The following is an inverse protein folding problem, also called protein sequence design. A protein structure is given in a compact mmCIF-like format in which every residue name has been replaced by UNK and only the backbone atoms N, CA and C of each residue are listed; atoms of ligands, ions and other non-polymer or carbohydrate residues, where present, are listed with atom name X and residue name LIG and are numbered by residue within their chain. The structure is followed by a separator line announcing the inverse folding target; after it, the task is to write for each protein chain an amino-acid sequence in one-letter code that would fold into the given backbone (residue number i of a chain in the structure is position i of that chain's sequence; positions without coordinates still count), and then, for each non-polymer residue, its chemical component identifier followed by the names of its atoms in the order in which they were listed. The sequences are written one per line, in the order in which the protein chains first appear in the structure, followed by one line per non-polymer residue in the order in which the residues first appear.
data_IF_561301697282
#
_entry.id   IF_561301697282
#
_cell.length_a   1.000
_cell.length_b   1.000
_cell.length_c   1.000
_cell.angle_alpha   90.00
_cell.angle_beta   90.00
_cell.angle_gamma   90.00
#
_symmetry.space_group_name_H-M   'P 1'
#
loop_
_entity.id
_entity.type
_entity.pdbx_description
1 polymer ?
#
# COMPACT_ATOMS: atom_id res chain seq x y z
N UNK A 1 -23.75 -16.83 7.00
CA UNK A 1 -24.30 -18.49 6.75
C UNK A 1 -24.58 -19.43 8.30
N UNK A 2 -23.71 -19.24 8.77
CA UNK A 2 -23.63 -20.08 10.25
C UNK A 2 -24.80 -19.70 11.01
N UNK A 3 -25.15 -18.44 11.43
CA UNK A 3 -26.50 -17.67 11.97
C UNK A 3 -27.57 -18.22 11.30
N UNK A 4 -27.75 -17.98 10.54
CA UNK A 4 -28.97 -18.23 9.34
C UNK A 4 -29.09 -19.85 9.75
N UNK A 5 -28.50 -20.90 8.97
CA UNK A 5 -28.90 -22.22 9.30
C UNK A 5 -28.79 -22.12 10.34
N UNK A 6 -28.30 -21.74 11.49
CA UNK A 6 -29.05 -22.64 12.86
C UNK A 6 -29.76 -22.12 13.39
N UNK A 7 -30.35 -21.36 12.90
CA UNK A 7 -31.87 -20.57 12.90
C UNK A 7 -33.05 -21.38 12.51
N UNK A 8 -32.53 -21.53 10.83
CA UNK A 8 -33.36 -22.23 10.21
C UNK A 8 -33.81 -23.84 11.11
N UNK A 9 -33.01 -24.66 11.41
CA UNK A 9 -32.87 -25.54 12.08
C UNK A 9 -33.52 -25.69 13.26
N UNK A 10 -33.27 -24.62 14.03
CA UNK A 10 -33.89 -24.19 15.63
C UNK A 10 -34.85 -24.38 15.14
N UNK A 11 -35.83 -24.01 14.26
CA UNK A 11 -37.05 -22.93 13.88
C UNK A 11 -37.85 -24.99 13.46
N UNK A 12 -37.39 -26.05 12.79
CA UNK A 12 -37.72 -27.17 12.57
C UNK A 12 -37.76 -28.19 13.61
N UNK A 13 -36.68 -27.58 14.60
CA UNK A 13 -36.82 -28.41 15.95
C UNK A 13 -37.85 -27.73 17.09
N UNK A 14 -38.83 -26.42 16.30
CA UNK A 14 -39.56 -25.85 17.45
C UNK A 14 -39.17 -25.15 18.14
N UNK A 15 -37.83 -24.62 18.11
CA UNK A 15 -36.97 -23.47 19.53
C UNK A 15 -38.02 -22.65 18.33
N UNK A 16 -38.44 -21.31 19.22
CA UNK A 16 -38.57 -19.82 19.25
C UNK A 16 -37.27 -18.82 19.15
N UNK A 17 -37.37 -18.14 18.11
CA UNK A 17 -36.19 -16.90 18.14
C UNK A 17 -35.81 -16.32 19.75
N UNK A 18 -36.70 -16.29 20.76
CA UNK A 18 -36.66 -16.08 21.79
C UNK A 18 -35.77 -17.14 22.68
N UNK A 19 -35.93 -18.47 22.55
CA UNK A 19 -35.28 -19.65 23.28
C UNK A 19 -33.61 -19.88 22.72
N UNK A 20 -33.73 -19.64 21.53
CA UNK A 20 -32.29 -19.77 20.46
C UNK A 20 -31.86 -18.99 19.69
N UNK A 21 -31.10 -17.92 20.18
CA UNK A 21 -30.70 -16.86 19.66
C UNK A 21 -29.55 -16.84 17.81
N UNK A 22 -28.33 -18.27 18.24
CA UNK A 22 -27.53 -17.99 17.71
C UNK A 22 -26.84 -17.30 17.65
N UNK A 23 -26.34 -16.55 19.03
CA UNK A 23 -25.61 -15.44 19.49
C UNK A 23 -24.33 -15.86 18.87
N UNK A 24 -23.28 -14.69 18.73
CA UNK A 24 -21.89 -14.80 18.80
C UNK A 24 -20.92 -15.23 19.33
N UNK A 25 -20.84 -15.34 20.83
CA UNK A 25 -20.48 -16.48 21.41
C UNK A 25 -20.64 -17.47 21.26
N UNK A 26 -22.31 -18.17 20.86
CA UNK A 26 -22.56 -19.60 20.60
C UNK A 26 -22.06 -19.78 19.39
N UNK A 27 -21.92 -19.27 17.93
CA UNK A 27 -21.07 -18.80 16.85
C UNK A 27 -19.79 -19.68 17.17
N UNK A 28 -18.73 -18.70 18.07
CA UNK A 28 -17.82 -19.01 18.51
C UNK A 28 -17.06 -20.39 19.11
N UNK A 29 -18.34 -20.44 20.15
CA UNK A 29 -17.55 -21.82 20.53
C UNK A 29 -18.36 -23.25 19.58
N UNK A 30 -19.27 -23.10 19.13
CA UNK A 30 -19.22 -24.19 17.89
C UNK A 30 -18.42 -24.41 17.17
N UNK A 31 -17.95 -22.90 16.58
CA UNK A 31 -16.78 -23.28 15.58
C UNK A 31 -15.09 -24.23 15.65
N UNK A 32 -15.53 -23.43 17.40
CA UNK A 32 -13.88 -24.05 18.16
C UNK A 32 -14.29 -25.59 18.66
N UNK A 33 -15.80 -26.17 18.74
CA UNK A 33 -16.22 -27.54 19.35
C UNK A 33 -16.14 -28.05 18.37
N UNK A 34 -16.57 -27.59 17.15
CA UNK A 34 -16.65 -28.75 15.55
C UNK A 34 -15.24 -28.21 14.56
N UNK A 35 -14.00 -28.04 15.21
CA UNK A 35 -12.39 -27.39 15.15
C UNK A 35 -13.18 -26.72 13.17
N UNK A 36 -14.08 -25.59 13.44
CA UNK A 36 -14.02 -24.92 11.78
C UNK A 36 -13.35 -23.66 12.39
N UNK A 37 -13.15 -23.11 10.75
CA UNK A 37 -12.70 -21.83 10.79
C UNK A 37 -13.08 -20.88 9.95
N UNK A 38 -13.46 -19.52 10.32
CA UNK A 38 -13.30 -19.10 9.35
C UNK A 38 -12.70 -18.60 8.15
N UNK A 39 -12.41 -19.61 6.97
CA UNK A 39 -11.30 -19.24 6.25
C UNK A 39 -11.78 -18.00 5.11
N UNK A 40 -11.10 -17.06 4.70
CA UNK A 40 -11.10 -16.61 3.41
C UNK A 40 -10.60 -17.49 2.45
N UNK A 41 -11.57 -17.59 1.41
CA UNK A 41 -10.99 -18.29 -0.25
C UNK A 41 -9.88 -17.70 -0.23
N UNK A 42 -8.68 -18.33 -0.32
CA UNK A 42 -7.23 -17.99 -0.94
C UNK A 42 -6.49 -17.92 -1.75
N UNK A 43 -7.24 -18.76 -2.97
CA UNK A 43 -6.62 -18.76 -4.29
C UNK A 43 -7.94 -18.90 -5.13
N UNK A 44 -8.58 -18.37 -6.11
CA UNK A 44 -9.32 -18.05 -7.02
C UNK A 44 -8.56 -17.77 -8.69
N UNK A 45 -8.56 -18.94 -9.26
CA UNK A 45 -7.92 -19.53 -10.20
C UNK A 45 -8.16 -20.05 -11.66
N UNK A 46 -8.09 -19.74 -12.88
CA UNK A 46 -8.25 -20.96 -13.72
C UNK A 46 -7.38 -22.55 -13.86
N UNK A 47 -6.46 -22.30 -13.07
CA UNK A 47 -5.22 -22.98 -12.92
C UNK A 47 -5.06 -23.75 -11.96
N UNK A 48 -4.82 -25.02 -12.31
CA UNK A 48 -4.19 -26.38 -11.49
C UNK A 48 -2.84 -26.12 -10.88
N UNK A 49 -2.76 -26.29 -9.63
CA UNK A 49 -1.73 -26.84 -9.08
C UNK A 49 -0.39 -27.65 -9.77
N UNK A 50 -0.83 -28.44 -10.59
CA UNK A 50 -0.06 -29.29 -11.61
C UNK A 50 0.25 -28.33 -12.81
N UNK A 51 -0.50 -27.27 -13.37
CA UNK A 51 -0.20 -26.33 -14.38
C UNK A 51 0.62 -25.28 -13.93
N UNK A 52 0.79 -25.02 -12.78
CA UNK A 52 1.69 -24.01 -12.09
C UNK A 52 2.81 -24.88 -11.84
N UNK A 53 3.08 -26.05 -11.57
CA UNK A 53 4.57 -26.74 -10.87
C UNK A 53 4.77 -27.05 -12.63
N UNK A 54 4.27 -27.34 -13.43
CA UNK A 54 4.61 -27.15 -15.15
C UNK A 54 5.37 -25.88 -15.61
N UNK A 55 4.59 -24.97 -15.48
CA UNK A 55 5.35 -23.86 -15.99
C UNK A 55 5.85 -23.27 -14.68
N UNK A 56 6.53 -23.37 -13.70
CA UNK A 56 7.45 -23.01 -13.15
C UNK A 56 9.01 -23.97 -13.50
N UNK A 57 8.30 -25.17 -13.75
CA UNK A 57 9.55 -26.23 -13.92
C UNK A 57 10.37 -25.40 -15.72
N UNK A 58 9.38 -25.42 -16.18
CA UNK A 58 9.81 -25.22 -17.53
C UNK A 58 10.53 -23.82 -17.54
N UNK A 59 9.73 -22.85 -16.68
CA UNK A 59 10.79 -21.72 -16.58
C UNK A 59 12.20 -21.38 -16.03
N UNK A 60 12.00 -22.68 -14.95
CA UNK A 60 13.24 -22.33 -13.95
C UNK A 60 14.20 -22.85 -15.29
N UNK A 61 13.60 -24.01 -16.06
CA UNK A 61 14.88 -24.59 -16.86
C UNK A 61 15.40 -24.17 -17.69
N UNK A 62 14.49 -23.30 -18.83
CA UNK A 62 14.41 -21.99 -19.43
C UNK A 62 15.71 -21.19 -19.03
N UNK A 63 15.36 -20.91 -18.00
CA UNK A 63 16.61 -19.81 -16.97
C UNK A 63 17.83 -20.04 -17.08
N UNK A 64 17.59 -21.49 -16.43
CA UNK A 64 19.23 -22.45 -16.59
C UNK A 64 19.80 -22.55 -17.68
N UNK A 65 19.46 -22.44 -18.55
CA UNK A 65 19.62 -22.98 -20.29
C UNK A 65 20.19 -21.79 -20.23
N UNK A 66 19.58 -20.16 -20.11
CA UNK A 66 20.13 -19.09 -20.20
C UNK A 66 21.20 -18.64 -19.86
N UNK A 67 21.28 -19.19 -17.92
CA UNK A 67 22.67 -18.66 -16.91
C UNK A 67 23.96 -19.63 -17.99
N UNK A 68 23.69 -20.96 -18.62
CA UNK A 68 24.73 -21.62 -18.77
C UNK A 68 25.06 -21.13 -20.74
N UNK A 69 24.42 -21.16 -21.23
CA UNK A 69 24.59 -20.48 -22.39
C UNK A 69 25.26 -18.63 -23.12
N UNK A 70 25.10 -18.39 -21.70
CA UNK A 70 25.69 -17.08 -21.99
C UNK A 70 26.52 -16.71 -20.70
N UNK A 71 26.80 -17.36 -19.92
CA UNK A 71 27.72 -17.60 -18.81
C UNK A 71 27.40 -16.31 -17.74
N UNK A 72 26.25 -16.72 -17.76
CA UNK A 72 25.76 -16.08 -16.50
C UNK A 72 26.29 -15.95 -14.73
N UNK A 73 26.89 -14.62 -14.34
CA UNK A 73 26.94 -15.04 -12.82
C UNK A 73 25.74 -14.14 -12.08
N UNK A 74 25.33 -13.34 -12.65
CA UNK A 74 24.17 -12.89 -11.37
C UNK A 74 22.65 -12.81 -12.30
N UNK A 75 21.75 -13.33 -11.84
CA UNK A 75 20.07 -12.99 -11.84
C UNK A 75 19.61 -11.91 -11.15
N UNK A 76 19.02 -10.94 -11.51
CA UNK A 76 18.37 -10.55 -11.15
C UNK A 76 16.57 -10.43 -11.60
N UNK A 77 15.97 -10.49 -10.40
CA UNK A 77 14.44 -9.88 -10.71
C UNK A 77 13.97 -8.66 -9.79
N UNK A 78 13.08 -7.83 -10.84
CA UNK A 78 12.45 -7.33 -10.71
C UNK A 78 10.80 -7.08 -10.78
N UNK A 79 9.90 -6.27 -9.82
CA UNK A 79 8.30 -6.57 -10.63
C UNK A 79 7.63 -5.19 -10.15
N UNK A 80 6.81 -5.00 -11.13
CA UNK A 80 6.31 -3.52 -10.88
C UNK A 80 4.68 -4.25 -11.43
N UNK A 81 3.79 -4.84 -10.69
CA UNK A 81 2.35 -5.77 -11.10
C UNK A 81 1.70 -4.14 -10.97
N UNK A 82 0.84 -3.75 -11.64
CA UNK A 82 -0.10 -2.44 -11.61
C UNK A 82 -1.15 -2.63 -12.81
N UNK A 83 -2.21 -3.31 -12.61
CA UNK A 83 -2.54 -3.52 -14.01
C UNK A 83 -3.98 -2.81 -14.09
N UNK A 84 -4.16 -1.44 -15.30
CA UNK A 84 -5.77 -1.38 -15.57
C UNK A 84 -6.38 -2.75 -16.00
N UNK A 85 -7.83 -3.11 -15.02
CA UNK A 85 -8.27 -3.88 -15.89
C UNK A 85 -9.95 -2.99 -15.15
N UNK A 86 -10.00 -1.89 -16.34
CA UNK A 86 -11.80 -1.64 -16.29
C UNK A 86 -12.73 -3.03 -16.64
N UNK A 87 -12.45 -3.96 -15.83
CA UNK A 87 -13.58 -4.79 -15.69
C UNK A 87 -14.68 -4.58 -15.02
N UNK A 88 -15.78 -3.62 -15.25
CA UNK A 88 -17.02 -3.34 -14.24
C UNK A 88 -17.27 -4.95 -14.23
N UNK A 89 -17.15 -5.72 -13.20
CA UNK A 89 -18.08 -6.79 -13.09
C UNK A 89 -17.28 -7.91 -12.66
N UNK A 90 -16.44 -7.93 -11.34
CA UNK A 90 -16.36 -9.52 -10.49
C UNK A 90 -16.28 -9.29 -9.55
N UNK A 91 -17.00 -9.35 -8.59
CA UNK A 91 -17.70 -9.17 -6.97
C UNK A 91 -16.75 -10.30 -6.19
N UNK A 92 -15.83 -9.75 -5.93
CA UNK A 92 -14.90 -10.78 -5.25
C UNK A 92 -14.42 -10.83 -4.23
N UNK A 93 -14.56 -11.55 -3.02
CA UNK A 93 -14.78 -11.85 -1.93
C UNK A 93 -14.05 -10.84 -1.01
N UNK A 94 -14.20 -10.18 -0.50
CA UNK A 94 -12.88 -9.15 0.57
C UNK A 94 -12.29 -9.57 1.59
N UNK A 95 -11.66 -10.69 1.36
CA UNK A 95 -10.67 -11.18 2.59
C UNK A 95 -9.66 -11.77 1.38
N UNK A 96 -9.49 -11.86 0.07
CA UNK A 96 -8.62 -12.04 -1.13
C UNK A 96 -7.71 -10.66 -1.44
N UNK A 97 -8.33 -9.53 -1.39
CA UNK A 97 -7.97 -8.18 -1.66
C UNK A 97 -7.14 -7.93 -1.34
N UNK A 98 -6.68 -8.04 -0.11
CA UNK A 98 -5.72 -7.45 0.71
C UNK A 98 -4.73 -8.37 1.19
N UNK A 99 -4.69 -9.86 0.49
CA UNK A 99 -3.72 -10.47 0.63
C UNK A 99 -3.25 -10.93 -1.27
N UNK A 100 -3.72 -10.43 -1.75
CA UNK A 100 -3.74 -11.54 -3.06
C UNK A 100 -3.79 -9.93 -4.23
N UNK A 101 -3.34 -8.81 -4.35
CA UNK A 101 -2.85 -8.00 -5.43
C UNK A 101 -1.67 -7.59 -5.34
N UNK A 102 -1.54 -8.48 -7.11
CA UNK A 102 -0.38 -8.50 -7.61
C UNK A 102 -0.17 -7.70 -8.37
N UNK A 103 0.32 -6.19 -7.47
CA UNK A 103 -0.09 -4.97 -7.44
C UNK A 103 1.20 -3.90 -6.54
N UNK A 104 2.72 -3.80 -7.06
CA UNK A 104 3.09 -2.59 -6.21
C UNK A 104 2.77 -1.53 -6.72
N UNK A 105 1.75 -1.36 -5.91
CA UNK A 105 0.67 0.40 -5.91
C UNK A 105 1.07 0.43 -4.17
N UNK A 106 1.35 1.52 -3.65
CA UNK A 106 1.63 1.79 -2.38
C UNK A 106 0.63 3.31 -2.59
N UNK A 107 -0.66 2.64 -1.81
CA UNK A 107 -1.94 3.75 -1.62
C UNK A 107 -0.93 4.17 -0.39
N UNK A 108 -1.42 5.66 -0.04
CA UNK A 108 -1.40 6.59 0.79
C UNK A 108 -2.23 6.37 2.07
N UNK A 109 -3.41 5.39 1.56
CA UNK A 109 -4.03 4.66 2.58
C UNK A 109 -4.72 3.45 2.81
N UNK A 110 -4.43 2.90 4.39
CA UNK A 110 -4.58 1.42 4.08
C UNK A 110 -5.75 0.85 4.97
N UNK A 111 -6.53 1.24 4.78
CA UNK A 111 -8.21 1.20 5.43
C UNK A 111 -8.82 0.06 5.03
N UNK A 112 -9.50 -0.87 5.90
CA UNK A 112 -10.30 -1.85 5.45
C UNK A 112 -11.56 -1.08 4.84
N UNK A 113 -11.68 -1.51 3.35
CA UNK A 113 -12.57 -1.07 2.47
C UNK A 113 -14.12 -2.09 2.71
N UNK A 114 -14.25 -2.51 3.76
CA UNK A 114 -15.25 -3.10 4.53
C UNK A 114 -15.66 -2.88 5.75
N UNK A 115 -16.84 -2.10 6.21
CA UNK A 115 -17.32 -2.22 7.06
C UNK A 115 -18.28 -2.99 7.99
N UNK A 116 -18.95 -2.97 9.14
CA UNK A 116 -20.18 -3.78 9.48
C UNK A 116 -21.15 -2.38 9.47
N UNK A 117 -22.02 -3.03 8.48
CA UNK A 117 -23.53 -1.68 8.83
C UNK A 117 -24.90 -2.86 8.89
N UNK A 118 -26.03 -2.15 9.41
CA UNK A 118 -27.15 -2.61 9.60
C UNK A 118 -28.03 -3.06 8.08
N UNK A 119 -28.46 -4.05 8.29
CA UNK A 119 -29.00 -4.84 6.75
C UNK A 119 -29.92 -3.90 6.04
N UNK A 120 -29.76 -3.56 4.70
CA UNK A 120 -30.62 -2.44 4.19
C UNK A 120 -30.14 -1.53 4.25
N UNK A 121 -29.21 -0.91 5.00
CA UNK A 121 -28.76 0.60 5.00
C UNK A 121 -28.26 0.92 3.52
N UNK A 122 -28.89 2.27 3.13
CA UNK A 122 -28.77 2.54 1.28
C UNK A 122 -27.44 2.98 1.13
N UNK A 123 -26.88 4.00 2.49
CA UNK A 123 -25.76 4.12 2.34
C UNK A 123 -24.78 4.09 3.86
N UNK A 124 -23.04 3.50 3.08
CA UNK A 124 -22.57 3.34 3.98
C UNK A 124 -21.21 3.88 4.31
N UNK A 125 -21.23 4.85 5.25
CA UNK A 125 -20.14 5.50 5.39
C UNK A 125 -18.75 5.15 5.73
N UNK A 126 -17.49 5.18 5.18
CA UNK A 126 -16.44 4.81 5.49
C UNK A 126 -15.29 6.10 5.60
N UNK A 127 -14.47 6.16 7.05
CA UNK A 127 -13.61 7.38 6.84
C UNK A 127 -12.85 6.74 5.80
N UNK A 128 -12.02 8.15 5.64
CA UNK A 128 -10.93 8.38 4.98
C UNK A 128 -9.75 9.41 4.97
N UNK A 129 -9.04 10.13 4.56
CA UNK A 129 -8.26 11.09 4.69
C UNK A 129 -8.15 11.86 3.29
N UNK A 130 -9.14 11.58 2.38
CA UNK A 130 -9.34 12.10 1.70
C UNK A 130 -8.47 11.97 -0.09
N UNK A 131 -7.62 10.82 0.42
CA UNK A 131 -6.26 9.95 -0.75
C UNK A 131 -6.51 8.58 -0.69
N UNK A 132 -7.73 8.35 -0.47
CA UNK A 132 -8.13 6.66 -0.94
C UNK A 132 -7.47 5.92 -2.03
N UNK A 133 -7.61 7.09 -3.00
CA UNK A 133 -7.20 7.01 -4.31
C UNK A 133 -5.62 7.02 -4.87
N UNK A 134 -5.35 8.09 -4.26
CA UNK A 134 -3.98 8.47 -4.08
C UNK A 134 -2.65 6.90 -4.44
N UNK A 135 -1.89 7.16 -4.89
CA UNK A 135 -0.58 5.84 -5.39
C UNK A 135 0.45 6.31 -5.61
N UNK A 136 1.59 5.53 -5.24
CA UNK A 136 2.68 5.11 -5.80
C UNK A 136 2.87 4.00 -6.59
N UNK A 137 3.52 3.83 -7.80
CA UNK A 137 3.82 2.85 -8.24
C UNK A 137 5.52 2.28 -7.60
N UNK A 138 5.80 1.04 -7.50
CA UNK A 138 7.16 0.77 -6.73
C UNK A 138 7.54 -0.04 -7.66
N UNK A 139 9.19 -0.55 -8.13
CA UNK A 139 9.50 -1.56 -8.27
C UNK A 139 11.20 -2.14 -7.53
N UNK A 140 10.96 -2.68 -7.12
CA UNK A 140 11.86 -3.29 -6.15
C UNK A 140 12.73 -4.16 -6.65
N UNK A 141 14.20 -4.21 -6.76
CA UNK A 141 15.00 -4.82 -7.57
C UNK A 141 15.80 -5.71 -6.35
N UNK A 142 16.26 -7.34 -6.69
CA UNK A 142 16.90 -7.69 -5.66
C UNK A 142 17.71 -9.27 -6.79
N UNK A 143 18.84 -9.72 -6.07
CA UNK A 143 19.11 -10.21 -7.10
C UNK A 143 19.61 -12.02 -6.32
N UNK A 144 20.19 -13.09 -6.88
CA UNK A 144 19.91 -14.63 -6.33
C UNK A 144 21.25 -14.49 -5.24
N UNK A 145 21.70 -13.61 -4.90
CA UNK A 145 22.53 -13.22 -3.66
C UNK A 145 22.31 -12.70 -2.60
N UNK A 146 20.75 -12.21 -2.77
CA UNK A 146 20.09 -11.35 -1.46
C UNK A 146 20.29 -10.16 -1.13
N UNK A 147 21.27 -9.58 -2.57
CA UNK A 147 21.76 -8.03 -2.75
C UNK A 147 20.07 -7.18 -2.71
N UNK A 148 20.15 -6.20 -2.45
CA UNK A 148 19.02 -4.90 -2.88
C UNK A 148 19.60 -4.14 -3.39
N UNK A 149 18.52 -3.46 -4.15
CA UNK A 149 18.79 -1.87 -4.83
C UNK A 149 17.99 -0.72 -4.79
N UNK A 150 18.51 0.06 -4.86
CA UNK A 150 17.32 1.45 -5.18
C UNK A 150 16.29 1.55 -5.32
N UNK A 151 15.29 1.60 -4.56
CA UNK A 151 13.80 1.41 -5.33
C UNK A 151 13.33 2.17 -6.25
N UNK A 152 12.98 2.06 -7.67
CA UNK A 152 12.03 3.31 -8.42
C UNK A 152 10.61 2.98 -7.56
N UNK A 153 10.25 4.43 -7.28
CA UNK A 153 9.14 5.04 -7.02
C UNK A 153 8.39 6.11 -8.33
N UNK A 154 7.33 6.18 -8.62
CA UNK A 154 6.75 6.89 -9.28
C UNK A 154 5.15 7.40 -8.71
N UNK A 155 5.51 8.76 -8.95
CA UNK A 155 4.09 9.36 -8.28
C UNK A 155 3.29 9.81 -9.15
N UNK A 156 2.14 10.51 -9.11
CA UNK A 156 1.07 11.20 -9.83
C UNK A 156 1.69 12.92 -9.53
N UNK A 157 1.83 13.25 -10.85
CA UNK A 157 1.91 14.67 -10.98
C UNK A 157 1.61 15.08 -12.00
N UNK A 158 1.34 16.41 -12.18
CA UNK A 158 0.33 17.00 -13.07
C UNK A 158 1.92 17.07 -14.15
N UNK A 159 1.35 17.78 -15.69
CA UNK A 159 2.31 17.95 -16.63
C UNK A 159 2.30 19.39 -16.61
N UNK A 160 3.34 20.03 -17.23
CA UNK A 160 3.52 21.41 -17.46
C UNK A 160 2.69 21.74 -18.34
N UNK A 161 1.52 22.86 -19.11
CA UNK A 161 1.07 23.31 -20.00
C UNK A 161 2.14 24.28 -21.35
N UNK A 162 3.50 23.93 -20.81
CA UNK A 162 3.91 24.84 -21.71
C UNK A 162 4.99 23.27 -22.38
N UNK A 163 4.94 22.84 -23.17
CA UNK A 163 6.28 21.64 -24.03
C UNK A 163 7.47 21.96 -23.93
N UNK A 164 7.99 22.50 -23.99
CA UNK A 164 9.71 22.79 -23.60
C UNK A 164 9.88 22.79 -22.12
N UNK A 165 9.00 23.17 -21.14
CA UNK A 165 8.81 23.08 -19.77
C UNK A 165 8.96 21.79 -19.39
N UNK A 166 7.94 21.11 -20.06
CA UNK A 166 7.64 19.58 -20.02
C UNK A 166 8.72 18.79 -19.90
N UNK A 167 9.38 18.85 -21.45
CA UNK A 167 10.57 18.18 -21.50
C UNK A 167 11.92 18.45 -20.78
N UNK A 168 11.64 19.56 -20.49
CA UNK A 168 13.03 19.69 -19.63
C UNK A 168 12.65 19.03 -18.25
N UNK A 169 11.46 19.28 -17.78
CA UNK A 169 10.83 18.79 -16.40
C UNK A 169 11.51 17.05 -16.53
N UNK A 170 11.26 16.31 -17.49
CA UNK A 170 10.91 15.01 -17.70
C UNK A 170 12.57 14.15 -18.15
N UNK A 171 13.43 15.83 -18.92
CA UNK A 171 14.84 14.93 -19.35
C UNK A 171 16.02 15.32 -17.81
N UNK A 172 15.61 16.45 -17.03
CA UNK A 172 16.59 16.75 -16.02
C UNK A 172 16.11 17.14 -14.88
N UNK A 173 14.47 16.72 -13.96
CA UNK A 173 13.70 16.80 -12.86
C UNK A 173 12.75 15.70 -13.31
N UNK A 174 13.04 14.64 -13.89
CA UNK A 174 11.99 13.24 -13.57
C UNK A 174 10.89 13.46 -13.29
N UNK A 175 10.43 14.28 -14.31
CA UNK A 175 8.97 14.93 -14.93
C UNK A 175 8.11 15.62 -13.59
N UNK A 176 8.89 16.34 -12.57
CA UNK A 176 8.67 17.13 -11.76
C UNK A 176 8.95 18.77 -11.94
N UNK A 177 7.69 19.53 -11.64
CA UNK A 177 8.44 21.23 -12.21
C UNK A 177 9.04 21.56 -10.79
N UNK A 178 9.99 22.58 -11.36
CA UNK A 178 11.07 23.07 -10.24
C UNK A 178 10.79 22.90 -9.02
N UNK A 179 9.49 23.56 -8.27
CA UNK A 179 9.36 23.56 -7.08
C UNK A 179 9.26 22.57 -6.31
N UNK A 180 8.32 21.14 -7.05
CA UNK A 180 8.77 20.02 -6.77
C UNK A 180 9.58 19.13 -6.14
N UNK A 181 10.52 19.74 -7.75
CA UNK A 181 11.93 18.57 -7.92
C UNK A 181 13.17 19.03 -6.14
N UNK A 182 12.86 20.22 -6.05
CA UNK A 182 13.98 21.05 -4.73
C UNK A 182 13.47 19.68 -3.53
N UNK A 183 12.03 19.34 -3.08
CA UNK A 183 11.87 18.20 -2.15
C UNK A 183 12.19 17.10 -2.79
N UNK A 184 11.68 16.91 -3.98
CA UNK A 184 11.86 14.93 -4.44
C UNK A 184 13.74 14.89 -4.89
N UNK A 185 14.21 15.87 -5.42
CA UNK A 185 15.88 15.56 -5.03
C UNK A 185 16.22 15.20 -3.45
N UNK A 186 15.76 15.90 -2.65
CA UNK A 186 16.49 15.24 -1.23
C UNK A 186 15.98 14.33 -0.50
N UNK A 187 15.03 13.82 -0.83
CA UNK A 187 13.98 12.42 -0.76
C UNK A 187 14.97 11.07 -1.49
N UNK A 188 15.28 11.44 -3.12
CA UNK A 188 16.16 10.33 -3.14
C UNK A 188 17.37 10.24 -2.61
N UNK A 189 17.75 11.47 -2.55
CA UNK A 189 19.54 11.43 -1.71
C UNK A 189 19.32 10.63 -0.23
N UNK A 190 18.56 11.45 0.52
CA UNK A 190 18.17 11.02 1.60
C UNK A 190 17.89 9.47 1.74
N UNK A 191 17.08 8.94 0.88
CA UNK A 191 16.45 7.17 0.87
C UNK A 191 16.76 6.55 0.22
N UNK A 192 18.10 6.77 -0.65
CA UNK A 192 18.86 6.31 -2.05
C UNK A 192 18.19 5.32 -2.36
N UNK A 193 16.50 6.27 -3.18
CA UNK A 193 16.12 5.80 -4.24
C UNK A 193 15.88 6.37 -5.56
N UNK A 194 14.98 6.19 -6.41
CA UNK A 194 14.89 6.86 -7.70
C UNK A 194 13.48 7.59 -7.57
N UNK A 195 13.10 8.58 -7.93
CA UNK A 195 11.55 8.87 -8.23
C UNK A 195 11.13 9.94 -9.16
N UNK A 196 10.50 9.11 -9.62
CA UNK A 196 10.14 9.90 -11.07
C UNK A 196 8.38 10.92 -10.81
N UNK A 197 8.48 10.80 -11.65
CA UNK A 197 6.49 11.73 -12.04
C UNK A 197 5.72 11.39 -12.89
N UNK A 198 4.78 10.70 -12.88
CA UNK A 198 3.86 11.45 -14.46
C UNK A 198 2.72 11.48 -13.69
N UNK A 199 1.92 12.09 -15.07
CA UNK A 199 0.17 12.54 -14.36
C UNK A 199 -0.34 10.87 -14.68
N UNK A 200 0.16 9.40 -14.70
CA UNK A 200 -0.61 8.31 -13.99
C UNK A 200 -0.23 7.60 -12.92
N UNK A 201 0.98 8.07 -12.43
CA UNK A 201 1.82 7.60 -11.15
C UNK A 201 1.71 5.85 -12.21
N UNK A 202 2.12 5.78 -13.45
CA UNK A 202 2.32 4.20 -13.94
C UNK A 202 3.58 4.42 -14.34
N UNK A 203 4.35 2.88 -14.51
CA UNK A 203 5.25 2.47 -15.51
C UNK A 203 4.99 2.64 -17.19
N UNK A 204 6.17 3.07 -17.38
CA UNK A 204 5.99 3.00 -18.62
C UNK A 204 7.30 2.75 -19.85
N UNK A 205 7.53 2.61 -20.83
CA UNK A 205 8.70 2.35 -21.50
C UNK A 205 10.38 3.29 -20.74
N UNK A 206 10.08 4.83 -21.00
CA UNK A 206 11.00 5.63 -20.43
C UNK A 206 11.20 4.93 -19.23
N UNK A 207 10.36 5.19 -18.09
CA UNK A 207 11.05 4.80 -17.01
C UNK A 207 11.57 3.19 -16.97
N UNK A 208 11.38 2.08 -17.78
CA UNK A 208 11.73 1.27 -18.10
C UNK A 208 13.31 1.04 -18.42
N UNK A 209 13.50 2.15 -19.23
CA UNK A 209 14.74 2.41 -20.13
C UNK A 209 16.23 3.32 -18.79
N UNK A 210 15.17 4.22 -18.08
CA UNK A 210 15.81 4.66 -16.87
C UNK A 210 16.56 3.61 -15.71
N UNK A 211 15.33 2.78 -15.53
CA UNK A 211 15.63 1.85 -14.85
C UNK A 211 16.98 1.20 -15.09
N UNK A 212 17.07 0.37 -16.07
CA UNK A 212 17.98 -0.20 -17.26
C UNK A 212 18.93 0.50 -16.93
N UNK A 213 19.24 1.86 -17.38
CA UNK A 213 20.60 2.48 -17.26
C UNK A 213 20.95 3.14 -15.95
N UNK A 214 19.96 3.20 -14.72
CA UNK A 214 20.60 3.25 -13.45
C UNK A 214 21.14 2.01 -12.78
N UNK A 215 20.51 1.18 -13.13
CA UNK A 215 20.85 0.23 -12.35
C UNK A 215 22.33 -0.87 -13.33
N UNK A 216 22.39 -0.59 -14.19
CA UNK A 216 23.32 -1.13 -15.25
C UNK A 216 23.73 -0.50 -16.39
N UNK A 217 23.73 0.61 -16.54
CA UNK A 217 24.45 1.13 -17.54
C UNK A 217 25.62 1.48 -16.98
N UNK A 218 26.62 1.27 -16.32
CA UNK A 218 27.65 2.43 -15.63
C UNK A 218 28.92 0.82 -14.64
N UNK A 219 28.42 -0.81 -15.20
CA UNK A 219 29.26 -1.70 -14.38
C UNK A 219 30.94 -1.66 -15.17
N UNK A 220 31.31 -2.13 -13.69
CA UNK A 220 33.20 -2.03 -14.07
C UNK A 220 33.08 -3.09 -15.46
N UNK A 221 32.24 -4.31 -15.18
CA UNK A 221 32.86 -5.27 -16.38
C UNK A 221 31.30 -5.04 -17.41
N UNK A 222 31.35 -4.26 -18.62
CA UNK A 222 30.78 -3.96 -19.56
C UNK A 222 29.86 -5.37 -20.54
N UNK A 223 31.22 -5.96 -20.39
CA UNK A 223 31.55 -7.47 -21.59
C UNK A 223 30.47 -8.51 -20.54
N UNK A 224 30.46 -8.45 -19.30
CA UNK A 224 29.84 -9.31 -18.52
C UNK A 224 28.15 -9.00 -18.81
N UNK A 225 27.49 -10.62 -19.19
CA UNK A 225 26.05 -10.65 -19.10
C UNK A 225 25.44 -10.83 -17.75
N UNK A 226 24.31 -10.40 -17.52
CA UNK A 226 23.24 -9.98 -16.54
C UNK A 226 21.99 -10.66 -17.39
N UNK A 227 21.47 -11.60 -16.50
CA UNK A 227 20.17 -11.79 -16.53
C UNK A 227 19.06 -11.03 -15.55
N UNK A 228 18.10 -10.14 -16.83
CA UNK A 228 16.79 -9.34 -15.74
C UNK A 228 15.35 -10.50 -15.70
N UNK A 229 15.02 -10.54 -15.06
CA UNK A 229 13.79 -11.29 -15.20
C UNK A 229 12.84 -10.51 -14.97
N UNK A 230 11.55 -10.15 -15.49
CA UNK A 230 10.53 -9.35 -16.05
C UNK A 230 9.25 -9.51 -16.17
N UNK A 231 8.33 -9.32 -15.26
CA UNK A 231 6.94 -9.59 -15.81
C UNK A 231 6.34 -9.56 -17.17
N UNK A 232 4.84 -9.82 -17.72
CA UNK A 232 4.79 -9.53 -18.84
C UNK A 232 4.10 -8.01 -19.08
N UNK A 233 4.62 -6.82 -18.21
CA UNK A 233 4.15 -5.11 -18.53
C UNK A 233 4.75 -4.60 -19.82
N UNK A 234 3.65 -3.99 -20.69
CA UNK A 234 4.15 -4.08 -22.22
C UNK A 234 5.27 -3.10 -22.36
N UNK A 235 5.31 -2.07 -20.88
CA UNK A 235 6.65 -0.65 -20.85
C UNK A 235 7.80 -1.97 -20.94
N UNK A 236 7.94 -3.23 -20.31
CA UNK A 236 9.37 -3.51 -20.91
C UNK A 236 9.55 -4.33 -22.17
N UNK A 237 8.97 -4.27 -22.64
CA UNK A 237 9.50 -4.81 -24.28
C UNK A 237 8.93 -4.27 -25.13
N UNK A 238 8.99 -3.02 -25.24
CA UNK A 238 9.06 -1.53 -26.23
C UNK A 238 10.80 -2.17 -27.01
N UNK A 239 10.49 -1.89 -28.27
CA UNK A 239 12.20 -2.30 -29.10
C UNK A 239 13.33 -1.98 -28.29
N UNK A 240 12.97 -0.38 -27.87
CA UNK A 240 14.21 0.66 -27.50
C UNK A 240 14.84 -0.28 -26.25
N UNK A 241 13.52 0.19 -25.46
CA UNK A 241 14.08 -1.26 -24.10
C UNK A 241 14.74 -2.10 -24.61
N UNK A 242 14.27 -3.04 -25.10
CA UNK A 242 14.63 -4.69 -25.81
C UNK A 242 16.60 -3.89 -26.54
N UNK A 243 16.50 -3.02 -27.47
CA UNK A 243 17.77 -2.88 -27.89
C UNK A 243 18.58 -1.63 -26.84
N UNK A 244 17.98 -1.44 -25.81
CA UNK A 244 19.27 -0.61 -24.88
C UNK A 244 19.74 -2.03 -23.83
N UNK A 245 19.10 -2.71 -23.97
CA UNK A 245 19.42 -3.93 -22.65
C UNK A 245 20.61 -4.77 -23.12
N UNK A 246 19.85 -5.00 -24.62
CA UNK A 246 20.87 -5.57 -25.71
C UNK A 246 22.38 -4.47 -26.00
N UNK A 247 22.31 -3.76 -25.82
CA UNK A 247 24.07 -2.84 -25.93
C UNK A 247 24.57 -3.05 -24.94
N UNK A 248 24.03 -3.11 -23.68
CA UNK A 248 24.77 -3.19 -22.58
C UNK A 248 24.94 -4.35 -21.83
N UNK A 249 24.66 -5.69 -22.57
CA UNK A 249 25.09 -6.98 -22.31
C UNK A 249 24.14 -7.30 -20.51
N UNK A 250 22.62 -6.63 -21.33
CA UNK A 250 21.67 -6.87 -20.01
C UNK A 250 20.24 -8.47 -20.98
N UNK A 251 20.77 -9.47 -20.80
CA UNK A 251 19.24 -10.31 -20.72
C UNK A 251 18.41 -9.93 -20.17
N UNK A 252 17.30 -9.62 -21.22
CA UNK A 252 15.78 -9.96 -20.31
C UNK A 252 14.93 -11.02 -20.68
N UNK A 253 14.46 -12.04 -19.85
CA UNK A 253 13.73 -12.95 -19.64
C UNK A 253 12.05 -12.58 -19.09
N UNK A 254 11.49 -13.22 -19.91
CA UNK A 254 9.81 -12.74 -19.76
C UNK A 254 9.43 -13.93 -18.44
N UNK A 255 9.02 -13.06 -17.14
CA UNK A 255 8.32 -14.11 -16.58
C UNK A 255 6.72 -14.76 -17.16
N UNK A 256 6.36 -16.20 -17.18
CA UNK A 256 5.07 -16.32 -17.48
C UNK A 256 4.15 -16.03 -17.24
N UNK A 257 3.34 -14.93 -18.43
CA UNK A 257 2.19 -14.13 -18.17
C UNK A 257 1.43 -15.67 -16.82
N UNK A 258 0.95 -15.17 -15.57
CA UNK A 258 -0.37 -16.07 -15.14
C UNK A 258 -0.25 -16.99 -13.63
N UNK A 259 1.16 -16.86 -13.94
CA UNK A 259 2.09 -17.58 -13.18
C UNK A 259 2.95 -16.66 -12.42
N UNK A 260 3.09 -15.51 -12.41
CA UNK A 260 3.87 -14.63 -11.27
C UNK A 260 4.14 -15.26 -9.93
N UNK A 261 3.31 -15.39 -9.57
CA UNK A 261 2.81 -16.26 -7.71
C UNK A 261 4.09 -17.70 -7.64
N UNK A 262 4.55 -18.11 -8.62
CA UNK A 262 5.23 -19.24 -8.22
C UNK A 262 6.70 -19.40 -9.31
N UNK A 263 6.63 -18.32 -10.48
CA UNK A 263 8.09 -18.56 -11.39
C UNK A 263 8.28 -16.65 -10.97
N UNK A 264 8.33 -15.61 -10.17
CA UNK A 264 8.46 -14.43 -10.11
C UNK A 264 9.44 -14.28 -8.79
N UNK A 265 10.60 -14.42 -8.44
CA UNK A 265 10.79 -14.70 -7.31
C UNK A 265 10.30 -13.58 -5.91
N UNK A 266 10.08 -11.90 -6.44
CA UNK A 266 8.84 -10.67 -5.50
C UNK A 266 7.63 -11.31 -5.04
N UNK A 267 7.36 -11.69 -6.36
CA UNK A 267 5.94 -11.99 -5.85
C UNK A 267 6.15 -13.43 -5.01
N UNK A 268 6.97 -14.19 -4.82
CA UNK A 268 7.10 -15.57 -4.06
C UNK A 268 7.41 -14.98 -2.68
N UNK A 269 8.31 -13.82 -2.41
CA UNK A 269 8.97 -13.78 -1.50
C UNK A 269 9.21 -12.55 -1.07
N UNK A 270 9.50 -11.42 -1.50
CA UNK A 270 9.54 -9.97 -1.16
C UNK A 270 7.97 -9.11 -0.81
N UNK A 271 7.32 -9.27 -2.22
CA UNK A 271 6.60 -8.07 -2.59
C UNK A 271 5.59 -8.32 -1.34
N UNK A 272 4.99 -9.14 -0.72
CA UNK A 272 4.01 -9.74 0.25
C UNK A 272 4.68 -9.03 1.74
N UNK A 273 5.76 -9.44 2.12
CA UNK A 273 6.68 -8.29 3.50
C UNK A 273 6.78 -6.62 3.36
N UNK A 274 7.12 -6.52 2.41
CA UNK A 274 7.62 -4.85 2.15
C UNK A 274 5.78 -4.83 1.76
N UNK A 275 4.75 -5.15 1.33
CA UNK A 275 3.47 -4.58 1.35
C UNK A 275 2.62 -4.46 3.22
N UNK A 276 3.51 -5.46 3.69
CA UNK A 276 3.24 -5.77 5.53
C UNK A 276 3.24 -4.85 6.08
N UNK A 277 5.05 -4.43 5.87
CA UNK A 277 5.49 -3.32 6.68
C UNK A 277 5.16 -2.19 6.15
N UNK A 278 4.92 -1.59 4.82
CA UNK A 278 3.92 -0.38 4.46
C UNK A 278 2.87 -0.16 5.26
N UNK A 279 2.00 -0.87 5.24
CA UNK A 279 0.77 -0.86 6.29
C UNK A 279 1.04 -1.11 7.86
N UNK A 280 1.95 -1.32 8.39
CA UNK A 280 2.54 -1.21 9.64
C UNK A 280 2.65 0.05 9.80
N UNK A 281 3.55 0.47 8.88
CA UNK A 281 4.05 2.19 9.01
C UNK A 281 2.85 3.52 8.95
N UNK A 282 1.46 3.01 8.25
CA UNK A 282 0.21 3.29 8.29
C UNK A 282 -0.58 3.41 9.34
N UNK A 283 -0.73 1.98 10.20
CA UNK A 283 -1.13 1.83 11.34
C UNK A 283 -0.50 3.23 12.55
N UNK A 284 0.59 2.80 12.31
CA UNK A 284 1.57 3.29 13.46
C UNK A 284 1.41 5.21 12.88
N UNK A 285 1.03 5.30 11.87
CA UNK A 285 1.14 7.19 11.97
C UNK A 285 -0.54 7.38 12.73
N UNK A 286 -1.64 6.20 12.16
CA UNK A 286 -2.78 6.53 12.62
C UNK A 286 -3.25 6.50 13.83
N UNK A 287 -2.35 5.70 14.68
CA UNK A 287 -1.76 5.87 16.34
C UNK A 287 -1.18 6.77 16.97
N UNK A 288 -0.34 7.34 16.35
CA UNK A 288 0.17 8.65 16.69
C UNK A 288 -0.68 10.32 16.22
N UNK A 289 -1.52 10.01 15.47
CA UNK A 289 -2.53 11.10 15.60
C UNK A 289 -3.62 11.05 16.27
N UNK A 290 -4.25 9.77 16.92
CA UNK A 290 -5.05 9.95 17.63
C UNK A 290 -4.21 9.98 18.88
N UNK A 291 -3.11 9.72 19.51
CA UNK A 291 -2.10 9.79 20.53
C UNK A 291 -2.18 11.68 20.61
N UNK A 292 -1.94 11.68 19.95
CA UNK A 292 -2.22 13.74 19.77
C UNK A 292 -3.45 14.39 19.84
N UNK A 293 -4.02 13.91 19.24
CA UNK A 293 -5.77 14.38 19.72
C UNK A 293 -6.17 13.89 21.02
N UNK A 294 -5.91 12.85 21.37
CA UNK A 294 -6.08 12.82 23.12
C UNK A 294 -5.62 13.51 23.87
N UNK A 295 -4.32 13.84 23.55
CA UNK A 295 -3.16 15.08 24.47
C UNK A 295 -3.71 16.27 24.34
N UNK A 296 -4.51 16.77 22.85
CA UNK A 296 -4.65 18.08 22.62
C UNK A 296 -6.08 18.28 23.53
N UNK A 297 -7.27 16.88 23.41
CA UNK A 297 -8.36 17.37 24.45
C UNK A 297 -8.24 17.56 25.88
N UNK A 298 -7.05 16.74 26.13
CA UNK A 298 -6.64 17.02 27.42
C UNK A 298 -5.81 18.03 27.79
N UNK A 299 -5.56 19.17 27.28
CA UNK A 299 -5.08 20.29 27.61
C UNK A 299 -6.42 20.93 27.46
N UNK A 300 -6.96 21.03 26.41
CA UNK A 300 -8.33 21.52 26.32
C UNK A 300 -9.11 21.74 27.62
N UNK A 301 -9.63 20.23 27.96
CA UNK A 301 -10.20 19.72 29.15
C UNK A 301 -9.64 20.80 30.47
N UNK A 302 -8.37 20.81 30.90
CA UNK A 302 -8.02 21.18 31.63
C UNK A 302 -7.83 22.68 31.90
N UNK A 303 -7.70 23.24 30.14
CA UNK A 303 -7.95 24.88 29.93
C UNK A 303 -9.63 25.19 30.19
N UNK A 304 -10.41 24.16 30.28
CA UNK A 304 -11.42 24.09 30.69
C UNK A 304 -11.92 24.20 31.53
N UNK A 305 -11.49 23.44 32.66
CA UNK A 305 -11.28 23.41 33.91
C UNK A 305 -11.42 24.94 34.53
N UNK A 306 -10.22 25.36 34.47
CA UNK A 306 -9.83 26.53 34.92
C UNK A 306 -10.34 27.52 34.79
N UNK A 307 -10.82 27.66 33.44
CA UNK A 307 -11.87 28.84 33.13
C UNK A 307 -12.96 28.61 33.65
N UNK A 308 -13.50 27.32 34.30
CA UNK A 308 -14.80 27.33 35.07
C UNK A 308 -15.03 27.66 36.17
N UNK A 309 -13.47 27.43 36.83
CA UNK A 309 -13.26 27.90 38.27
C UNK A 309 -13.36 29.78 37.93
N UNK A 310 -12.27 30.38 37.12
CA UNK A 310 -12.84 31.72 36.90
C UNK A 310 -14.01 32.33 36.85
N UNK A 311 -15.10 31.70 35.29
CA UNK A 311 -16.62 31.91 36.01
C UNK A 311 -17.31 31.70 36.64
N UNK A 312 -16.79 30.70 37.70
CA UNK A 312 -17.27 30.71 39.41
C UNK A 312 -17.11 31.90 40.14
N UNK A 313 -16.08 32.12 40.05
CA UNK A 313 -15.58 33.37 40.90
C UNK A 313 -16.53 34.46 40.34
N UNK A 314 -16.62 34.90 38.82
CA UNK A 314 -16.64 36.01 38.47
C UNK A 314 -18.72 36.20 38.18
N UNK A 315 -19.35 34.97 38.67
CA UNK A 315 -20.81 35.01 38.98
C UNK A 315 -21.14 35.13 40.04
N UNK A 316 -20.13 34.88 40.95
CA UNK A 316 -20.64 35.30 42.91
C UNK A 316 -19.98 36.76 42.38
N UNK A 317 -20.12 37.25 41.61
CA UNK A 317 -19.51 38.99 41.87
C UNK A 317 -20.12 39.83 40.89
N UNK A 318 -20.69 39.70 40.06
CA UNK A 318 -21.53 40.61 39.09
C UNK A 318 -22.67 39.73 38.67
N UNK A 319 -23.42 41.06 38.16
CA UNK A 319 -24.96 41.04 37.52
C UNK A 319 -24.96 39.62 36.76
N UNK A 320 -26.28 38.85 36.51
CA UNK A 320 -26.91 37.87 36.19
C UNK A 320 -26.68 37.85 34.21
N UNK A 321 -26.66 39.30 34.01
CA UNK A 321 -26.67 39.16 32.13
C UNK A 321 -25.30 39.37 31.89
N UNK A 322 -24.23 39.87 32.70
CA UNK A 322 -22.85 40.59 32.34
C UNK A 322 -22.16 38.50 31.77
N UNK A 323 -22.38 37.90 33.44
CA UNK A 323 -22.15 36.98 33.51
C UNK A 323 -22.53 35.83 32.42
N UNK A 324 -23.65 35.89 31.63
CA UNK A 324 -23.83 35.36 30.59
C UNK A 324 -23.26 35.40 29.84
N UNK A 325 -22.68 36.72 29.02
CA UNK A 325 -22.19 36.91 27.78
C UNK A 325 -20.80 36.59 27.70
N UNK A 326 -20.12 36.79 29.31
CA UNK A 326 -18.94 36.64 29.16
C UNK A 326 -18.32 35.20 29.32
N UNK A 327 -19.16 34.10 29.79
CA UNK A 327 -19.66 32.84 30.05
C UNK A 327 -19.71 32.26 28.38
N UNK A 328 -20.47 32.75 27.84
CA UNK A 328 -20.54 32.05 26.35
C UNK A 328 -18.98 32.49 24.96
N UNK A 329 -18.83 34.00 25.18
CA UNK A 329 -17.34 34.33 24.53
C UNK A 329 -16.54 33.58 24.91
N UNK A 330 -16.55 32.74 26.58
CA UNK A 330 -15.53 31.85 26.88
C UNK A 330 -15.00 30.64 26.81
N UNK A 331 -16.27 30.10 26.49
CA UNK A 331 -16.96 29.11 25.72
C UNK A 331 -16.68 28.21 24.33
N UNK A 332 -16.52 29.76 23.52
CA UNK A 332 -16.45 29.95 22.27
C UNK A 332 -14.82 29.97 22.27
N UNK A 333 -13.95 30.28 23.09
CA UNK A 333 -12.70 30.16 23.17
C UNK A 333 -11.44 29.26 22.75
N UNK A 334 -12.19 27.96 23.55
CA UNK A 334 -12.16 26.64 23.16
C UNK A 334 -12.52 25.09 22.79
N UNK A 335 -13.67 25.36 21.67
CA UNK A 335 -14.30 24.62 21.31
C UNK A 335 -14.02 23.12 21.47
N UNK A 336 -14.62 21.74 21.26
CA UNK A 336 -14.42 20.41 21.36
C UNK A 336 -13.86 20.36 19.75
N UNK A 337 -13.19 20.38 19.32
CA UNK A 337 -12.79 19.67 18.00
C UNK A 337 -12.86 18.18 17.29
N UNK A 338 -13.62 17.77 16.25
CA UNK A 338 -13.71 16.44 16.04
C UNK A 338 -12.44 15.94 15.85
N UNK A 339 -11.94 14.49 15.72
CA UNK A 339 -10.91 13.89 15.15
C UNK A 339 -11.02 13.78 13.79
N UNK A 340 -10.04 14.66 13.33
CA UNK A 340 -9.60 14.61 11.33
C UNK A 340 -8.42 13.72 11.40
N UNK A 341 -8.56 12.89 10.72
CA UNK A 341 -7.70 11.65 9.98
C UNK A 341 -7.04 12.41 8.72
N UNK A 342 -5.51 12.35 8.95
CA UNK A 342 -5.05 12.93 8.16
C UNK A 342 -4.05 12.09 7.10
N UNK A 343 -4.26 12.00 6.02
CA UNK A 343 -3.39 10.96 4.97
C UNK A 343 -1.88 11.50 5.01
N UNK A 344 -0.65 10.54 4.89
CA UNK A 344 0.25 11.38 4.62
C UNK A 344 0.70 11.53 3.26
N UNK A 345 1.62 12.01 3.45
CA UNK A 345 2.54 13.09 2.54
C UNK A 345 3.59 12.25 1.76
N UNK A 346 4.10 12.70 -0.11
CA UNK A 346 4.74 11.94 -0.65
C UNK A 346 6.14 11.99 0.13
N UNK A 347 6.93 12.57 0.82
CA UNK A 347 7.62 12.43 1.99
C UNK A 347 7.35 11.05 2.87
N UNK A 348 6.50 10.93 3.30
CA UNK A 348 6.43 10.41 4.52
C UNK A 348 6.31 8.81 3.40
N UNK A 349 5.31 9.00 2.69
CA UNK A 349 5.43 7.34 1.56
C UNK A 349 6.64 7.15 1.33
N UNK A 350 7.75 8.02 0.87
CA UNK A 350 9.13 7.77 -0.03
C UNK A 350 9.89 7.53 1.36
N UNK A 351 9.89 7.64 2.54
CA UNK A 351 10.47 7.23 3.60
C UNK A 351 9.98 5.78 4.01
N UNK A 352 8.79 5.61 3.82
CA UNK A 352 8.07 4.44 4.21
C UNK A 352 8.57 3.54 3.17
N UNK A 353 8.76 3.53 1.74
CA UNK A 353 8.97 2.77 1.29
C UNK A 353 10.32 2.25 1.24
N UNK A 354 11.31 3.32 1.49
CA UNK A 354 12.84 3.07 1.41
C UNK A 354 13.22 2.07 2.29
N UNK A 355 12.72 2.70 3.86
CA UNK A 355 13.03 1.73 5.40
C UNK A 355 12.19 0.37 5.04
N UNK A 356 11.28 0.36 4.23
CA UNK A 356 10.14 -1.00 4.37
C UNK A 356 11.02 -2.45 3.21
N UNK A 357 11.82 -1.55 2.74
CA UNK A 357 13.09 -2.25 1.24
C UNK A 357 14.34 -2.11 2.61
N UNK A 358 14.93 -1.37 2.86
CA UNK A 358 16.14 -1.45 3.86
C UNK A 358 15.96 -2.53 5.02
N UNK A 359 14.66 -2.42 5.46
CA UNK A 359 14.32 -3.52 6.89
C UNK A 359 14.14 -5.13 5.97
N UNK A 360 13.94 -5.48 4.83
CA UNK A 360 13.89 -7.00 4.12
C UNK A 360 15.28 -8.03 4.34
N UNK A 361 15.09 -9.01 5.00
CA UNK A 361 16.43 -9.33 4.97
C UNK A 361 17.35 -10.30 3.70
N UNK A 362 18.33 -9.74 3.55
CA UNK A 362 18.83 -10.64 2.32
C UNK A 362 18.67 -11.81 2.12
N UNK A 363 18.38 -12.82 3.21
CA UNK A 363 17.50 -14.16 2.94
C UNK A 363 16.19 -14.07 2.71
N UNK A 364 15.47 -13.06 2.73
CA UNK A 364 14.10 -12.80 2.32
C UNK A 364 14.19 -13.04 0.35
N UNK A 365 15.34 -12.13 0.28
CA UNK A 365 15.62 -11.50 -1.17
C UNK A 365 15.81 -13.42 -1.71
N UNK A 366 16.55 -13.89 -1.06
CA UNK A 366 17.41 -15.40 -1.58
C UNK A 366 16.33 -16.22 -1.56
N UNK A 367 15.32 -16.69 -0.49
CA UNK A 367 14.60 -17.34 -0.45
C UNK A 367 13.30 -17.06 -1.75
N UNK A 368 12.82 -15.78 -2.57
CA UNK A 368 12.21 -16.06 -4.04
C UNK A 368 13.27 -16.48 -4.76
N UNK A 369 14.29 -16.70 -5.01
CA UNK A 369 14.89 -17.44 -6.12
C UNK A 369 14.55 -18.64 -5.79
N UNK A 370 14.91 -19.20 -4.58
CA UNK A 370 14.63 -20.65 -4.22
C UNK A 370 13.31 -21.24 -4.46
N UNK A 371 12.53 -20.41 -3.90
CA UNK A 371 11.41 -20.86 -4.12
C UNK A 371 10.99 -20.71 -5.23
N UNK A 372 11.08 -20.16 -6.40
CA UNK A 372 10.79 -20.11 -7.94
C UNK A 372 11.86 -21.30 -8.37
N UNK A 373 12.51 -21.91 -7.60
CA UNK A 373 13.98 -22.81 -8.20
C UNK A 373 14.81 -22.76 -8.97
N UNK A 374 14.71 -21.09 -8.74
CA UNK A 374 16.07 -20.65 -9.62
C UNK A 374 17.69 -20.15 -9.03
N UNK A 375 17.46 -21.00 -7.87
CA UNK A 375 19.24 -21.14 -7.10
C UNK A 375 19.78 -22.69 -7.66
N UNK A 376 20.68 -22.42 -8.60
CA UNK A 376 21.29 -23.71 -8.63
C UNK A 376 22.14 -24.71 -7.74
N UNK A 377 22.36 -24.34 -6.59
CA UNK A 377 23.03 -24.39 -5.12
C UNK A 377 21.76 -25.27 -3.98
N UNK A 378 22.46 -26.09 -3.11
CA UNK A 378 21.55 -26.85 -1.94
C UNK A 378 21.29 -26.35 -0.54
N UNK A 379 21.65 -24.82 -0.58
CA UNK A 379 21.75 -23.41 0.46
C UNK A 379 20.35 -23.71 1.24
N UNK A 380 20.19 -24.50 2.12
CA UNK A 380 19.03 -24.19 3.26
C UNK A 380 18.17 -22.75 3.04
N UNK A 381 17.56 -22.34 2.83
CA UNK A 381 16.21 -21.34 3.33
C UNK A 381 16.04 -21.32 3.98
N UNK A 382 16.16 -20.58 5.24
CA UNK A 382 15.06 -20.31 6.59
C UNK A 382 13.77 -20.46 6.58
N UNK A 383 12.63 -21.17 6.74
CA UNK A 383 11.22 -20.68 6.94
C UNK A 383 11.03 -19.54 6.87
N UNK A 384 10.65 -18.88 6.00
CA UNK A 384 9.95 -17.54 6.10
C UNK A 384 9.60 -17.05 7.50
N UNK A 385 10.50 -15.80 7.78
CA UNK A 385 9.66 -15.76 9.64
C UNK A 385 8.36 -15.18 9.48
N UNK A 386 7.55 -15.62 10.68
CA UNK A 386 6.19 -15.81 10.74
C UNK A 386 5.98 -13.92 10.88
N UNK A 387 5.37 -13.00 9.90
CA UNK A 387 5.17 -12.04 9.87
C UNK A 387 4.06 -11.95 11.12
N UNK A 388 4.64 -11.70 12.45
CA UNK A 388 3.69 -11.19 13.52
C UNK A 388 3.85 -9.73 13.29
N UNK A 389 2.09 -9.50 13.00
CA UNK A 389 2.08 -7.82 12.87
C UNK A 389 0.41 -7.59 12.14
N UNK A 390 -0.78 -8.39 11.72
CA UNK A 390 -2.14 -8.34 12.04
C UNK A 390 -2.21 -8.29 12.70
N UNK A 391 -1.89 -7.51 14.39
CA UNK A 391 -2.80 -7.82 15.69
C UNK A 391 -2.84 -6.30 15.48
N UNK A 392 -4.17 -5.99 15.65
CA UNK A 392 -5.07 -4.92 16.32
C UNK A 392 -5.25 -3.99 15.51
N UNK A 393 -5.88 -4.17 13.65
CA UNK A 393 -6.79 -3.10 12.95
C UNK A 393 -7.88 -3.03 14.08
N UNK A 394 -8.73 -4.19 13.97
CA UNK A 394 -9.94 -4.31 14.99
C UNK A 394 -10.02 -3.24 15.87
N UNK A 395 -8.59 -3.14 17.05
CA UNK A 395 -8.83 -2.42 18.02
C UNK A 395 -8.81 -0.56 17.70
N UNK A 396 -7.77 -0.51 16.67
CA UNK A 396 -7.47 1.17 16.29
C UNK A 396 -9.05 1.23 15.57
N UNK A 397 -10.05 0.18 15.00
CA UNK A 397 -11.14 0.61 14.49
C UNK A 397 -12.05 1.38 15.48
N UNK A 398 -11.67 0.61 16.64
CA UNK A 398 -12.60 0.62 17.53
C UNK A 398 -12.20 2.09 18.40
N UNK A 399 -10.82 2.76 18.68
CA UNK A 399 -10.56 3.93 18.97
C UNK A 399 -11.05 5.02 17.74
N UNK A 400 -11.01 4.51 16.54
CA UNK A 400 -11.37 5.61 15.50
C UNK A 400 -12.63 5.66 16.33
N UNK A 401 -13.29 4.42 16.00
CA UNK A 401 -15.36 4.94 16.04
C UNK A 401 -15.52 5.53 17.51
N UNK A 402 -14.64 5.38 18.63
CA UNK A 402 -14.94 6.24 20.15
C UNK A 402 -14.39 7.86 19.69
N UNK A 403 -13.76 7.98 18.86
CA UNK A 403 -13.53 9.51 18.65
C UNK A 403 -14.86 10.48 17.61
N UNK A 404 -15.71 9.53 17.39
CA UNK A 404 -16.58 10.26 16.53
C UNK A 404 -16.34 10.63 14.96
N UNK A 405 -15.19 9.92 14.27
CA UNK A 405 -14.72 10.61 13.04
C UNK A 405 -15.81 9.59 12.31
N UNK A 406 -16.49 9.13 13.03
CA UNK A 406 -18.02 8.82 11.80
C UNK A 406 -19.06 10.09 11.67
N UNK A 407 -18.16 10.79 10.55
CA UNK A 407 -19.11 12.19 10.32
C UNK A 407 -18.65 12.83 8.96
N UNK A 408 -19.93 13.17 8.23
CA UNK A 408 -19.84 13.68 6.90
C UNK A 408 -18.82 14.42 6.08
N UNK A 409 -18.63 13.89 5.51
CA UNK A 409 -17.76 14.46 4.45
C UNK A 409 -17.98 13.59 2.66
N UNK A 410 -18.69 14.41 2.31
CA UNK A 410 -18.91 14.57 0.48
C UNK A 410 -17.88 14.65 -0.23
N UNK A 411 -17.26 13.39 -0.12
CA UNK A 411 -15.84 13.30 -1.71
C UNK A 411 -16.95 14.46 -3.18
N UNK A 412 -17.02 15.70 -3.50
CA UNK A 412 -17.68 16.16 -4.38
C UNK A 412 -16.04 15.98 -5.23
N UNK A 413 -16.88 14.60 -6.37
CA UNK A 413 -16.00 14.69 -7.29
C UNK A 413 -16.30 16.18 -8.27
N UNK A 414 -15.08 16.31 -9.17
CA UNK A 414 -15.29 18.41 -9.62
C UNK A 414 -14.72 19.34 -8.61
N UNK A 415 -13.11 19.43 -9.39
CA UNK A 415 -12.70 20.92 -8.89
C UNK A 415 -11.66 20.80 -10.02
N UNK A 416 -11.44 21.13 -11.31
CA UNK A 416 -10.29 21.97 -12.22
C UNK A 416 -10.23 23.13 -11.77
N UNK A 417 -9.71 22.91 -10.87
CA UNK A 417 -9.05 24.64 -10.55
C UNK A 417 -7.53 24.64 -11.65
N UNK A 418 -7.59 25.13 -12.60
CA UNK A 418 -7.24 25.96 -13.14
C UNK A 418 -6.45 27.07 -12.60
N UNK A 419 -5.52 27.10 -12.09
CA UNK A 419 -4.28 28.42 -11.48
C UNK A 419 -4.15 29.65 -12.64
N UNK A 420 -5.61 30.66 -12.52
CA UNK A 420 -5.43 31.63 -13.30
C UNK A 420 -3.95 31.92 -12.76
N UNK A 421 -2.93 32.95 -13.20
CA UNK A 421 -2.23 33.79 -13.22
C UNK A 421 -2.83 35.12 -12.89
N UNK A 422 -2.51 35.44 -11.87
CA UNK A 422 -2.38 36.46 -11.33
C UNK A 422 -1.15 37.09 -10.23
N UNK A 423 -0.14 37.37 -10.42
CA UNK A 423 0.79 38.81 -9.62
C UNK A 423 2.14 38.37 -9.98
N UNK A 424 2.03 39.54 -10.67
CA UNK A 424 3.76 40.18 -11.31
C UNK A 424 4.73 40.21 -9.86
N UNK A 425 5.97 39.65 -10.31
CA UNK A 425 7.43 40.49 -10.59
C UNK A 425 8.21 39.53 -10.47
#
# INVERSE_FOLDING_TARGET
MLKYKALEVAADEGLSPETFKASHSWRRRFMRRHKLSIRARTRQGQTMPEDAALAKEKFSSEVRAAIIEHGISNVYNADQTGTNNNNKGSRLSPTLINASCSVLAVFFEYLPRKTVNTRGAKTVWVKCGGKDKERATVMLLGDWHGNKYAPFVIFKCGTSRHKNIQEENDAVRHGFSVRLWKEVFGLQALHGCRIYGNPTAWWNSYISLQFIQYHFGYRDNMDEKLLLLWDDSSGHWTLEVLDYAASINVILMKVPPRYTYVCQPADVAWNQPFKCRLRQRWLDCLRAQIAAHHSREKERAEKRSQLGEQIAVIGRNEMQEVARVEISRVQEQYPSSAFEMVAPKRVDIASWIAESWHDLSATTIVSGFANADLLGDTRKVDAPTEYLGIDNITDLLGELEGLGAVGKQVCSDDEYASSSDDDFF
#
